data_IF_415623676825
#
_entry.id   IF_415623676825
#
_cell.length_a   1.000
_cell.length_b   1.000
_cell.length_c   1.000
_cell.angle_alpha   90.00
_cell.angle_beta   90.00
_cell.angle_gamma   90.00
#
_symmetry.space_group_name_H-M   'P 1'
#
loop_
_entity.id
_entity.type
_entity.pdbx_description
1 polymer ?
#
# COMPACT_ATOMS: atom_id res chain seq x y z
N UNK A 1 -36.82 4.06 -15.27
CA UNK A 1 -35.18 4.78 -14.62
C UNK A 1 -34.37 3.16 -15.10
N UNK A 2 -34.04 3.19 -15.93
CA UNK A 2 -33.06 2.43 -16.57
C UNK A 2 -31.75 2.15 -16.13
N UNK A 3 -31.12 1.47 -15.21
CA UNK A 3 -29.61 2.42 -14.65
C UNK A 3 -28.93 1.53 -15.75
N UNK A 4 -27.41 2.35 -16.09
CA UNK A 4 -26.66 1.77 -16.87
C UNK A 4 -25.31 0.85 -15.87
N UNK A 5 -25.50 -0.53 -15.91
CA UNK A 5 -24.37 -1.25 -15.46
C UNK A 5 -23.03 -1.28 -15.99
N UNK A 6 -22.13 -0.79 -15.50
CA UNK A 6 -21.01 -0.65 -16.20
C UNK A 6 -20.43 -1.82 -15.59
N UNK A 7 -19.15 -2.59 -16.38
CA UNK A 7 -18.61 -4.16 -15.81
C UNK A 7 -17.34 -4.25 -16.20
N UNK A 8 -16.87 -4.79 -15.14
CA UNK A 8 -15.36 -4.82 -15.09
C UNK A 8 -15.25 -6.29 -15.33
N UNK A 9 -14.36 -6.27 -16.66
CA UNK A 9 -14.05 -7.64 -17.15
C UNK A 9 -12.34 -7.99 -16.82
N UNK A 10 -12.49 -9.16 -16.55
CA UNK A 10 -11.40 -9.85 -15.85
C UNK A 10 -10.87 -10.88 -16.90
N UNK A 11 -9.62 -11.34 -17.79
CA UNK A 11 -9.38 -12.08 -18.88
C UNK A 11 -8.53 -12.81 -18.08
N UNK A 12 -8.72 -14.22 -17.34
CA UNK A 12 -7.30 -14.57 -17.11
C UNK A 12 -6.99 -15.72 -18.33
N UNK A 13 -5.97 -15.83 -18.97
CA UNK A 13 -5.60 -16.83 -19.96
C UNK A 13 -4.47 -17.67 -19.13
N UNK A 14 -4.68 -18.96 -19.15
CA UNK A 14 -3.74 -19.52 -19.42
C UNK A 14 -3.08 -19.82 -20.69
N UNK A 15 -1.45 -20.03 -20.80
CA UNK A 15 -1.08 -20.66 -21.66
C UNK A 15 -0.21 -22.23 -21.54
N UNK A 16 -0.18 -23.25 -21.81
CA UNK A 16 0.36 -24.17 -21.77
C UNK A 16 1.82 -24.51 -22.59
N UNK A 17 2.81 -23.81 -21.99
CA UNK A 17 4.10 -24.14 -22.48
C UNK A 17 4.80 -25.04 -22.48
N UNK A 18 4.21 -26.03 -23.62
CA UNK A 18 4.68 -27.11 -24.16
C UNK A 18 6.24 -27.07 -24.54
N UNK A 19 7.34 -27.22 -23.50
CA UNK A 19 8.87 -27.25 -23.62
C UNK A 19 9.31 -28.62 -23.89
N UNK A 20 9.29 -29.21 -25.15
CA UNK A 20 10.11 -30.51 -25.12
C UNK A 20 11.66 -30.38 -24.87
N UNK A 21 12.10 -31.35 -24.45
CA UNK A 21 13.30 -31.77 -24.05
C UNK A 21 13.69 -31.08 -21.88
N UNK A 22 14.03 -32.19 -21.37
CA UNK A 22 14.86 -32.48 -20.44
C UNK A 22 14.26 -32.20 -19.05
N UNK A 23 13.35 -33.32 -18.62
CA UNK A 23 13.52 -34.10 -16.89
C UNK A 23 13.62 -33.20 -15.71
N UNK A 24 12.33 -33.33 -14.65
CA UNK A 24 12.14 -32.31 -13.43
C UNK A 24 11.84 -31.02 -13.20
N UNK A 25 11.52 -30.49 -13.32
CA UNK A 25 10.66 -29.46 -12.52
C UNK A 25 8.84 -29.00 -12.60
N UNK A 26 8.48 -28.70 -11.68
CA UNK A 26 6.94 -28.06 -11.67
C UNK A 26 6.55 -27.36 -12.89
N UNK A 27 5.41 -27.52 -13.39
CA UNK A 27 4.78 -26.75 -13.93
C UNK A 27 4.55 -25.92 -13.44
N UNK A 28 5.54 -24.35 -13.65
CA UNK A 28 4.53 -23.06 -13.74
C UNK A 28 3.83 -22.86 -14.89
N UNK A 29 2.38 -22.20 -14.18
CA UNK A 29 1.67 -21.51 -15.42
C UNK A 29 1.59 -20.36 -14.80
N UNK A 30 2.30 -19.03 -16.20
CA UNK A 30 2.19 -17.93 -15.96
C UNK A 30 0.52 -17.51 -16.69
N UNK A 31 0.08 -16.80 -16.02
CA UNK A 31 -1.60 -15.75 -16.65
C UNK A 31 -0.54 -14.43 -16.99
N UNK A 32 -1.43 -13.84 -18.07
CA UNK A 32 -1.29 -12.39 -18.03
C UNK A 32 -2.81 -11.95 -17.96
N UNK A 33 -2.73 -10.91 -16.54
CA UNK A 33 -3.98 -10.16 -16.37
C UNK A 33 -4.22 -8.85 -17.71
N UNK A 34 -5.59 -9.11 -18.03
CA UNK A 34 -5.51 -7.73 -19.51
C UNK A 34 -6.50 -7.54 -18.63
N UNK A 35 -6.87 -6.00 -18.44
CA UNK A 35 -8.21 -5.70 -17.81
C UNK A 35 -8.76 -4.69 -18.97
N UNK A 36 -10.05 -4.91 -19.22
CA UNK A 36 -10.40 -3.80 -20.69
C UNK A 36 -11.51 -3.43 -20.19
N UNK A 37 -11.85 -2.07 -20.19
CA UNK A 37 -13.26 -1.33 -20.05
C UNK A 37 -13.37 -1.87 -22.03
N UNK A 38 -14.80 -2.49 -21.60
CA UNK A 38 -15.42 -2.22 -23.02
C UNK A 38 -16.54 -1.52 -22.51
N UNK A 39 -17.04 -0.69 -23.38
CA UNK A 39 -18.31 -0.21 -23.86
C UNK A 39 -19.17 -0.01 -24.77
N UNK A 40 -20.42 -1.05 -24.37
CA UNK A 40 -21.31 -1.48 -25.36
C UNK A 40 -22.57 -0.59 -24.73
N UNK A 41 -23.08 -0.11 -26.23
CA UNK A 41 -24.88 0.34 -26.19
C UNK A 41 -25.53 -0.49 -26.13
N UNK A 42 -26.71 -0.62 -25.74
CA UNK A 42 -27.50 -1.35 -26.19
C UNK A 42 -28.36 -0.90 -26.92
N UNK A 43 -28.82 -1.95 -28.66
CA UNK A 43 -29.29 -1.31 -29.91
C UNK A 43 -30.56 -2.10 -29.49
N UNK A 44 -31.97 -1.53 -29.57
CA UNK A 44 -33.09 -1.66 -28.94
C UNK A 44 -34.08 -2.25 -30.74
N UNK A 45 -34.18 -3.92 -30.24
CA UNK A 45 -34.72 -4.44 -31.29
C UNK A 45 -36.16 -4.59 -30.57
N UNK A 46 -37.17 -4.30 -30.95
CA UNK A 46 -38.77 -4.35 -30.42
C UNK A 46 -39.30 -5.93 -30.84
N UNK A 47 -39.26 -6.56 -28.92
CA UNK A 47 -40.20 -7.91 -29.44
C UNK A 47 -41.61 -7.58 -29.52
N UNK A 48 -41.89 -7.48 -30.63
CA UNK A 48 -43.32 -8.25 -31.06
C UNK A 48 -43.81 -9.63 -30.87
N UNK A 49 -45.00 -9.65 -30.05
CA UNK A 49 -45.96 -11.11 -29.65
C UNK A 49 -47.10 -11.10 -30.88
N UNK A 50 -47.03 -12.25 -30.97
CA UNK A 50 -48.93 -12.08 -32.15
C UNK A 50 -49.81 -12.69 -31.24
N UNK A 51 -50.74 -11.83 -31.36
CA UNK A 51 -51.90 -12.53 -30.71
C UNK A 51 -52.73 -13.52 -31.88
N UNK A 52 -53.02 -14.73 -31.05
CA UNK A 52 -54.27 -15.42 -31.58
C UNK A 52 -55.73 -15.42 -32.26
N UNK A 53 -56.03 -16.34 -33.41
CA UNK A 53 -57.12 -17.20 -33.02
C UNK A 53 -57.36 -17.65 -34.81
N UNK A 54 -57.83 -19.36 -34.28
CA UNK A 54 -59.28 -20.32 -35.04
C UNK A 54 -59.42 -20.12 -36.44
N UNK A 55 -58.95 -21.37 -36.65
CA UNK A 55 -60.23 -22.45 -37.58
C UNK A 55 -59.75 -22.21 -39.14
N UNK A 56 -59.44 -22.67 -39.78
CA UNK A 56 -60.40 -23.74 -40.62
C UNK A 56 -59.51 -24.64 -41.80
N UNK A 57 -60.18 -25.97 -42.27
CA UNK A 57 -59.46 -27.21 -42.30
C UNK A 57 -59.68 -27.43 -44.37
N UNK A 58 -58.91 -27.16 -44.81
CA UNK A 58 -58.94 -27.61 -46.09
C UNK A 58 -58.17 -28.63 -47.22
N UNK A 59 -57.76 -29.66 -46.84
CA UNK A 59 -57.20 -30.99 -47.58
C UNK A 59 -56.30 -30.99 -49.00
N UNK A 60 -55.35 -31.64 -49.45
CA UNK A 60 -54.95 -32.48 -50.45
C UNK A 60 -53.71 -31.52 -50.53
N UNK A 61 -52.89 -32.24 -51.39
CA UNK A 61 -52.58 -33.95 -51.85
C UNK A 61 -51.06 -34.04 -52.09
N UNK A 62 -50.61 -35.16 -51.71
CA UNK A 62 -49.72 -36.25 -52.79
C UNK A 62 -48.17 -35.30 -53.61
N UNK A 63 -46.87 -35.41 -52.85
CA UNK A 63 -46.38 -36.64 -52.59
C UNK A 63 -45.03 -36.86 -53.92
N UNK A 64 -44.23 -37.72 -53.03
CA UNK A 64 -42.56 -37.96 -53.27
C UNK A 64 -41.45 -38.14 -53.35
N UNK A 65 -40.66 -39.24 -52.54
CA UNK A 65 -40.27 -39.75 -52.51
C UNK A 65 -38.64 -39.25 -53.18
N UNK A 66 -37.44 -39.29 -52.62
CA UNK A 66 -36.32 -40.27 -53.14
C UNK A 66 -35.20 -40.37 -52.15
N UNK A 67 -34.52 -41.28 -51.69
CA UNK A 67 -33.35 -41.16 -50.65
C UNK A 67 -31.75 -40.77 -51.68
N UNK A 68 -31.09 -40.98 -50.82
CA UNK A 68 -30.04 -42.08 -50.66
C UNK A 68 -28.30 -41.41 -50.31
N UNK A 69 -27.87 -42.50 -49.43
CA UNK A 69 -26.31 -42.59 -49.56
C UNK A 69 -25.38 -41.53 -48.71
N UNK A 70 -24.91 -42.41 -48.22
CA UNK A 70 -23.51 -42.46 -47.13
C UNK A 70 -22.39 -41.82 -47.70
N UNK A 71 -21.67 -40.76 -46.76
CA UNK A 71 -19.93 -41.12 -46.71
C UNK A 71 -19.60 -40.23 -45.44
N UNK A 72 -19.20 -41.52 -45.30
CA UNK A 72 -18.49 -41.20 -43.66
C UNK A 72 -17.04 -40.74 -43.91
N UNK A 73 -16.71 -39.38 -43.56
CA UNK A 73 -15.50 -38.98 -44.02
C UNK A 73 -15.00 -38.94 -42.36
N UNK A 74 -14.45 -39.90 -41.40
CA UNK A 74 -13.56 -39.60 -40.51
C UNK A 74 -12.76 -38.43 -40.68
N UNK A 75 -12.96 -37.40 -40.03
CA UNK A 75 -12.28 -36.24 -39.74
C UNK A 75 -11.67 -36.39 -38.60
N UNK A 76 -10.40 -36.89 -38.20
CA UNK A 76 -10.25 -36.14 -36.64
C UNK A 76 -9.70 -34.99 -36.78
N UNK A 77 -10.90 -34.25 -36.45
CA UNK A 77 -10.57 -32.69 -35.96
C UNK A 77 -9.85 -33.04 -34.30
N UNK A 78 -8.38 -32.97 -34.22
CA UNK A 78 -7.91 -32.36 -32.66
C UNK A 78 -8.82 -31.70 -32.34
N UNK A 79 -9.33 -31.16 -31.26
CA UNK A 79 -9.92 -30.00 -31.18
C UNK A 79 -9.03 -29.05 -30.21
N UNK A 80 -8.62 -27.93 -30.77
CA UNK A 80 -7.43 -27.46 -30.18
C UNK A 80 -8.42 -27.04 -28.83
N UNK A 81 -7.71 -27.28 -27.58
CA UNK A 81 -8.05 -27.28 -26.78
C UNK A 81 -7.87 -25.57 -26.70
N UNK A 82 -9.61 -25.40 -26.73
CA UNK A 82 -9.88 -23.58 -26.13
C UNK A 82 -9.32 -23.71 -25.18
N UNK A 83 -8.55 -22.32 -24.66
CA UNK A 83 -8.34 -21.74 -23.48
C UNK A 83 -9.46 -20.88 -23.20
N UNK A 84 -10.59 -21.37 -22.37
CA UNK A 84 -11.26 -20.75 -21.80
C UNK A 84 -11.04 -19.91 -21.26
N UNK A 85 -11.22 -18.57 -21.95
CA UNK A 85 -10.78 -17.20 -21.01
C UNK A 85 -11.88 -16.76 -19.96
N UNK A 86 -12.10 -17.37 -19.18
CA UNK A 86 -13.07 -16.82 -18.08
C UNK A 86 -13.21 -16.03 -17.80
N UNK A 87 -14.19 -15.27 -18.38
CA UNK A 87 -14.39 -13.54 -17.88
C UNK A 87 -15.41 -13.44 -17.13
N UNK A 88 -15.03 -13.15 -15.87
CA UNK A 88 -15.66 -13.06 -14.92
C UNK A 88 -16.18 -11.67 -14.60
N UNK A 89 -17.26 -11.36 -14.59
CA UNK A 89 -17.89 -10.12 -14.88
C UNK A 89 -18.20 -9.32 -13.77
N UNK A 90 -17.85 -8.70 -12.90
CA UNK A 90 -18.22 -7.97 -11.11
C UNK A 90 -19.14 -6.57 -11.83
N UNK A 91 -20.19 -6.44 -10.62
CA UNK A 91 -20.97 -5.24 -10.70
C UNK A 91 -19.85 -4.16 -10.04
N UNK A 92 -19.81 -2.83 -10.92
CA UNK A 92 -18.83 -1.82 -10.78
C UNK A 92 -19.88 -0.99 -9.73
N UNK A 93 -19.04 -0.48 -8.54
CA UNK A 93 -19.92 0.72 -7.63
C UNK A 93 -19.74 1.83 -8.48
N UNK A 94 -20.93 2.30 -8.47
CA UNK A 94 -21.12 3.87 -8.87
C UNK A 94 -20.07 4.83 -8.40
N UNK A 95 -19.62 4.71 -6.87
CA UNK A 95 -18.96 5.69 -6.60
C UNK A 95 -17.46 5.10 -7.11
N UNK A 96 -17.06 6.29 -7.61
CA UNK A 96 -15.83 6.76 -8.43
C UNK A 96 -14.19 6.19 -7.71
N UNK A 97 -14.47 6.22 -6.02
CA UNK A 97 -13.61 6.10 -4.91
C UNK A 97 -13.65 4.44 -4.97
N UNK A 98 -14.66 3.71 -4.53
CA UNK A 98 -15.21 2.07 -4.50
C UNK A 98 -14.14 1.94 -5.68
N UNK A 99 -14.42 2.30 -6.82
CA UNK A 99 -14.58 1.69 -8.11
C UNK A 99 -13.07 1.49 -8.52
N UNK A 100 -12.26 2.61 -8.22
CA UNK A 100 -10.49 2.83 -8.05
C UNK A 100 -10.31 1.45 -7.20
N UNK A 101 -11.06 1.36 -5.83
CA UNK A 101 -10.33 0.06 -5.06
C UNK A 101 -10.79 -1.32 -5.19
N UNK A 102 -11.98 -1.72 -6.28
CA UNK A 102 -12.34 -2.66 -6.49
C UNK A 102 -11.26 -3.61 -7.30
N UNK A 103 -10.51 -2.24 -8.41
CA UNK A 103 -9.68 -2.91 -9.75
C UNK A 103 -8.28 -2.84 -8.62
N UNK A 104 -7.82 -1.99 -7.83
CA UNK A 104 -6.49 -2.90 -6.32
C UNK A 104 -6.97 -4.06 -6.01
N UNK A 105 -7.90 -4.55 -5.35
CA UNK A 105 -8.85 -5.39 -4.93
C UNK A 105 -8.29 -6.82 -6.25
N UNK A 106 -8.39 -6.52 -7.64
CA UNK A 106 -8.49 -7.93 -8.31
C UNK A 106 -7.15 -7.73 -8.42
N UNK A 107 -5.89 -6.62 -8.74
CA UNK A 107 -4.86 -6.87 -8.60
C UNK A 107 -3.86 -7.45 -7.61
N UNK A 108 -4.09 -7.04 -6.45
CA UNK A 108 -4.24 -7.56 -5.31
C UNK A 108 -3.97 -9.00 -4.91
N UNK A 109 -5.32 -9.63 -5.59
CA UNK A 109 -5.68 -10.75 -5.58
C UNK A 109 -4.87 -11.56 -6.72
N UNK A 110 -4.31 -11.29 -7.59
CA UNK A 110 -3.48 -11.62 -8.67
C UNK A 110 -2.21 -11.70 -8.25
N UNK A 111 -1.93 -10.98 -7.99
CA UNK A 111 -0.37 -10.76 -7.16
C UNK A 111 -0.32 -11.66 -6.28
N UNK A 112 -1.13 -12.07 -5.21
CA UNK A 112 -1.14 -13.33 -3.73
C UNK A 112 -1.34 -14.49 -4.88
N UNK A 113 -1.71 -15.04 -5.84
CA UNK A 113 -2.55 -15.89 -6.35
C UNK A 113 -0.82 -16.57 -7.23
N UNK A 114 0.06 -15.37 -7.66
CA UNK A 114 0.97 -15.86 -8.60
C UNK A 114 2.66 -16.01 -7.48
N UNK A 115 2.46 -15.31 -6.03
CA UNK A 115 3.38 -15.23 -5.54
C UNK A 115 3.36 -15.38 -3.78
N UNK A 116 2.17 -15.96 -3.55
CA UNK A 116 2.19 -15.87 -2.38
C UNK A 116 2.98 -17.14 -1.62
N UNK A 117 3.30 -17.57 -0.49
CA UNK A 117 4.18 -18.43 -0.23
C UNK A 117 3.61 -19.84 -0.19
N UNK A 118 1.69 -20.18 0.48
CA UNK A 118 1.65 -20.95 0.69
C UNK A 118 0.64 -21.23 -0.60
N UNK A 119 0.63 -21.96 -1.43
CA UNK A 119 0.01 -21.96 -2.98
C UNK A 119 -1.61 -22.42 -2.39
N UNK A 120 -2.16 -23.39 -1.23
CA UNK A 120 -3.45 -23.74 -0.96
C UNK A 120 -4.27 -22.48 0.03
N UNK A 121 -3.43 -21.38 -0.42
CA UNK A 121 -4.25 -19.82 0.71
C UNK A 121 -4.52 -20.34 2.07
N UNK A 122 -4.34 -21.07 2.57
CA UNK A 122 -4.69 -21.36 4.01
C UNK A 122 -5.93 -22.50 3.95
N UNK A 123 -6.08 -23.19 3.02
CA UNK A 123 -6.78 -24.32 2.57
C UNK A 123 -8.03 -23.60 2.02
N UNK A 124 -8.09 -22.49 1.22
CA UNK A 124 -9.19 -21.80 0.94
C UNK A 124 -9.25 -21.86 -0.64
N UNK A 125 -10.61 -21.57 -1.43
CA UNK A 125 -10.94 -21.10 -2.73
C UNK A 125 -10.84 -19.55 -2.82
N UNK A 126 -9.38 -19.54 -3.35
CA UNK A 126 -8.86 -17.71 -3.44
C UNK A 126 -9.50 -17.52 -4.78
N UNK A 127 -10.05 -18.27 -5.47
CA UNK A 127 -10.97 -17.26 -6.70
C UNK A 127 -12.25 -17.20 -5.76
N UNK A 128 -13.09 -17.90 -5.20
CA UNK A 128 -13.97 -17.51 -4.61
C UNK A 128 -14.15 -16.39 -3.72
N UNK A 129 -12.85 -16.61 -3.16
CA UNK A 129 -12.96 -14.95 -1.98
C UNK A 129 -13.12 -13.60 -2.54
N UNK A 130 -12.29 -14.04 -4.12
CA UNK A 130 -12.43 -12.03 -4.96
C UNK A 130 -13.69 -12.64 -5.34
N UNK A 131 -14.80 -13.04 -5.60
CA UNK A 131 -16.08 -13.03 -5.63
C UNK A 131 -16.92 -12.44 -4.42
N UNK A 132 -16.59 -12.99 -3.56
CA UNK A 132 -17.63 -12.53 -2.16
C UNK A 132 -17.31 -11.22 -1.61
N UNK A 133 -15.70 -10.83 -1.98
CA UNK A 133 -15.25 -9.69 -1.67
C UNK A 133 -15.48 -8.34 -2.61
N UNK A 134 -15.53 -8.45 -4.27
CA UNK A 134 -16.53 -7.67 -4.43
C UNK A 134 -17.87 -7.36 -4.46
N UNK A 135 -18.69 -8.58 -4.38
CA UNK A 135 -20.15 -8.41 -4.12
C UNK A 135 -20.33 -7.48 -2.83
N UNK A 136 -18.96 -8.07 -1.72
CA UNK A 136 -19.40 -6.93 -0.17
C UNK A 136 -19.02 -5.84 -1.15
N UNK A 137 -17.93 -5.03 -1.48
CA UNK A 137 -17.70 -3.88 -1.68
C UNK A 137 -18.45 -3.11 -2.91
N UNK A 138 -19.44 -3.81 -3.72
CA UNK A 138 -20.53 -3.25 -4.45
C UNK A 138 -21.34 -1.73 -3.65
N UNK A 139 -21.33 -2.64 -2.69
CA UNK A 139 -22.74 -1.46 -1.67
C UNK A 139 -21.88 -0.56 -1.13
N UNK A 140 -20.64 -0.35 -0.85
CA UNK A 140 -20.30 0.65 -0.40
C UNK A 140 -19.80 2.04 -0.76
N UNK A 141 -19.78 2.99 -0.04
CA UNK A 141 -19.22 4.62 -0.74
C UNK A 141 -18.39 5.06 -0.15
N UNK A 142 -17.28 4.58 0.78
CA UNK A 142 -16.53 4.83 0.95
C UNK A 142 -14.92 4.00 0.70
N UNK A 143 -13.97 4.79 0.05
CA UNK A 143 -12.76 3.93 -0.21
C UNK A 143 -11.76 3.92 1.00
N UNK A 144 -11.81 3.91 2.52
CA UNK A 144 -11.71 3.28 3.73
C UNK A 144 -12.38 2.43 3.64
N UNK A 145 -13.64 2.31 3.90
CA UNK A 145 -14.32 0.86 3.95
C UNK A 145 -14.22 -0.17 3.05
N UNK A 146 -14.13 0.42 1.96
CA UNK A 146 -13.30 -0.42 1.02
C UNK A 146 -11.97 -1.13 0.67
N UNK A 147 -10.81 -0.77 1.55
CA UNK A 147 -10.07 -1.38 1.93
C UNK A 147 -9.67 -1.97 3.07
N UNK A 148 -10.60 -1.63 4.02
CA UNK A 148 -10.91 -2.83 4.61
C UNK A 148 -11.26 -3.91 4.51
N UNK A 149 -12.28 -3.91 3.38
CA UNK A 149 -12.59 -5.52 2.81
C UNK A 149 -11.30 -5.97 2.38
N UNK A 150 -10.38 -5.60 1.64
CA UNK A 150 -9.68 -6.15 1.09
C UNK A 150 -8.44 -6.75 2.18
N UNK A 151 -8.64 -5.94 3.29
CA UNK A 151 -7.34 -6.07 4.11
C UNK A 151 -7.98 -7.47 4.99
N UNK A 152 -9.44 -7.72 5.14
CA UNK A 152 -10.24 -8.78 5.58
C UNK A 152 -10.02 -9.87 4.80
N UNK A 153 -10.04 -9.72 3.26
CA UNK A 153 -9.71 -10.75 2.64
C UNK A 153 -8.29 -11.51 2.58
N UNK A 154 -7.48 -10.66 3.14
CA UNK A 154 -5.85 -11.13 3.04
C UNK A 154 -5.94 -11.58 4.39
N UNK A 155 -5.93 -11.17 5.61
CA UNK A 155 -6.54 -11.46 7.01
C UNK A 155 -6.49 -12.92 6.88
N UNK A 156 -7.38 -13.69 6.19
CA UNK A 156 -8.03 -14.86 5.91
C UNK A 156 -6.83 -15.73 5.68
N UNK A 157 -5.76 -15.58 5.06
CA UNK A 157 -4.74 -16.25 4.87
C UNK A 157 -4.17 -16.38 6.07
N UNK A 158 -4.05 -16.49 7.33
CA UNK A 158 -3.73 -16.46 8.22
C UNK A 158 -1.95 -15.95 8.54
N UNK A 159 -1.41 -15.50 7.44
CA UNK A 159 -0.53 -14.64 7.62
C UNK A 159 -0.47 -13.41 8.18
N UNK A 160 0.05 -13.16 8.92
CA UNK A 160 0.18 -12.08 9.89
C UNK A 160 0.78 -10.87 9.37
N UNK A 161 1.82 -10.81 8.24
CA UNK A 161 2.45 -10.30 7.51
C UNK A 161 1.86 -9.91 6.08
N UNK A 162 1.38 -10.75 5.44
CA UNK A 162 0.40 -10.27 4.32
C UNK A 162 -0.71 -9.72 4.59
N UNK A 163 -0.49 -8.07 4.14
CA UNK A 163 -1.72 -7.23 4.60
C UNK A 163 -1.37 -5.61 2.93
N UNK A 164 -2.65 -5.78 2.80
CA UNK A 164 -3.08 -3.98 2.12
C UNK A 164 -2.47 -2.68 2.68
N UNK A 165 -1.22 -1.99 2.09
CA UNK A 165 -1.21 -0.75 2.64
C UNK A 165 -2.30 0.02 1.73
N UNK A 166 -3.32 1.02 2.60
CA UNK A 166 -3.59 2.25 1.61
C UNK A 166 -3.01 3.25 1.41
N UNK A 167 -3.21 3.88 0.49
CA UNK A 167 -2.36 5.14 0.23
C UNK A 167 -2.15 6.13 0.95
N UNK A 168 -3.01 6.16 1.87
CA UNK A 168 -3.05 6.89 3.43
C UNK A 168 -1.77 6.35 4.10
N UNK A 169 -2.21 4.99 4.73
CA UNK A 169 -0.92 4.17 5.63
C UNK A 169 0.84 4.03 4.68
N UNK A 170 0.49 4.16 3.10
CA UNK A 170 1.97 4.38 2.42
C UNK A 170 2.64 5.59 2.39
N UNK A 171 2.25 6.56 2.45
CA UNK A 171 2.48 8.13 2.99
C UNK A 171 3.29 7.47 4.29
N UNK A 172 2.85 7.41 5.00
CA UNK A 172 3.55 6.93 6.61
C UNK A 172 4.16 5.60 6.24
N UNK A 173 3.96 4.96 5.99
CA UNK A 173 5.16 3.85 5.49
C UNK A 173 6.65 4.23 5.05
N UNK A 174 5.73 5.07 3.76
CA UNK A 174 7.46 5.59 3.11
C UNK A 174 8.33 6.77 3.87
N UNK A 175 8.09 7.46 4.86
CA UNK A 175 8.34 8.16 5.24
C UNK A 175 9.50 7.67 6.36
N UNK A 176 9.49 6.39 7.22
CA UNK A 176 9.76 5.12 7.34
C UNK A 176 11.12 4.68 6.80
N UNK A 177 10.67 4.51 5.51
CA UNK A 177 11.77 3.77 5.02
C UNK A 177 12.62 4.12 4.20
N UNK A 178 12.25 5.53 3.38
CA UNK A 178 13.00 6.34 2.82
C UNK A 178 13.83 7.33 3.41
N UNK A 179 13.44 7.51 4.97
CA UNK A 179 13.91 8.95 6.02
C UNK A 179 13.55 10.17 5.65
N UNK A 180 12.69 10.32 4.48
CA UNK A 180 12.90 11.38 3.69
C UNK A 180 11.26 11.83 4.73
N UNK A 181 11.31 13.05 5.18
CA UNK A 181 9.48 13.40 5.59
C UNK A 181 9.32 15.07 4.37
N UNK A 182 8.04 14.53 3.72
CA UNK A 182 7.84 15.73 3.41
C UNK A 182 6.70 17.08 4.15
N UNK A 183 7.32 18.42 4.19
CA UNK A 183 6.09 18.80 5.13
C UNK A 183 7.41 20.28 5.56
N UNK A 184 6.90 20.44 6.68
CA UNK A 184 7.18 21.19 8.12
C UNK A 184 7.85 20.66 8.95
N UNK A 185 8.15 19.92 9.30
CA UNK A 185 8.71 18.91 10.32
C UNK A 185 7.98 18.80 12.15
N UNK A 186 6.82 19.04 11.75
CA UNK A 186 6.19 19.12 12.80
C UNK A 186 5.58 17.28 13.41
N UNK A 187 5.53 17.07 14.30
CA UNK A 187 4.62 15.82 15.01
C UNK A 187 3.77 16.70 16.00
N UNK A 188 2.41 16.34 15.41
CA UNK A 188 1.57 16.58 16.35
C UNK A 188 0.02 15.59 16.85
N UNK A 189 -0.39 16.00 18.00
CA UNK A 189 -1.20 14.91 18.56
C UNK A 189 -2.25 15.68 19.00
N UNK A 190 -3.59 15.10 18.82
CA UNK A 190 -4.97 15.28 19.94
C UNK A 190 -4.73 15.23 21.30
N UNK A 191 -5.15 16.27 22.11
CA UNK A 191 -5.06 16.16 23.70
C UNK A 191 -6.47 15.26 23.49
N UNK A 192 -5.96 14.31 24.32
CA UNK A 192 -7.42 13.42 24.83
C UNK A 192 -8.52 13.85 25.68
N UNK A 193 -8.25 14.93 26.18
CA UNK A 193 -8.88 15.42 27.09
C UNK A 193 -10.20 16.43 26.38
N UNK A 194 -9.37 17.71 25.73
CA UNK A 194 -10.09 18.89 24.81
C UNK A 194 -10.58 18.33 23.11
N UNK A 195 -9.52 17.47 22.81
CA UNK A 195 -9.66 17.51 21.03
C UNK A 195 -8.99 18.02 20.35
N UNK A 196 -7.67 19.30 21.37
CA UNK A 196 -6.70 20.17 20.33
C UNK A 196 -6.23 19.55 19.89
N UNK A 197 -5.37 19.99 19.01
CA UNK A 197 -4.21 19.44 18.57
C UNK A 197 -2.95 20.55 18.71
N UNK A 198 -2.69 19.58 19.54
CA UNK A 198 -0.87 20.08 19.71
C UNK A 198 0.55 19.40 19.52
N UNK A 199 1.41 20.33 19.62
CA UNK A 199 2.55 19.99 19.10
C UNK A 199 3.36 19.07 19.59
N UNK A 200 3.61 17.94 19.74
CA UNK A 200 4.40 17.61 20.77
C UNK A 200 5.67 17.32 20.11
N UNK A 201 6.62 17.27 19.10
CA UNK A 201 7.91 17.96 19.21
C UNK A 201 7.93 18.55 17.20
N UNK A 202 9.21 19.12 17.79
CA UNK A 202 9.79 19.76 16.06
C UNK A 202 10.93 18.58 16.02
N UNK A 203 11.30 18.69 14.72
CA UNK A 203 12.14 17.98 13.89
C UNK A 203 13.34 19.00 13.84
N UNK A 204 14.48 19.20 14.71
CA UNK A 204 15.36 19.92 14.38
C UNK A 204 16.19 19.87 12.87
N UNK A 205 16.25 21.33 12.98
CA UNK A 205 16.55 22.13 11.48
C UNK A 205 15.38 21.95 10.14
N UNK A 206 14.21 21.24 10.74
CA UNK A 206 13.22 21.95 9.94
C UNK A 206 12.54 23.11 9.81
N UNK A 207 11.56 23.50 8.88
CA UNK A 207 11.43 24.92 8.85
C UNK A 207 10.22 25.12 10.22
N UNK A 208 9.54 24.12 10.46
CA UNK A 208 9.16 24.64 11.89
C UNK A 208 9.92 24.62 13.29
N UNK A 209 11.08 24.06 12.99
CA UNK A 209 12.09 24.67 14.26
C UNK A 209 12.62 25.93 13.86
N UNK A 210 12.82 26.39 12.61
CA UNK A 210 13.30 27.38 12.52
C UNK A 210 12.62 28.69 12.53
N UNK A 211 11.33 28.37 12.81
CA UNK A 211 10.17 29.41 12.98
C UNK A 211 10.02 29.61 14.18
N UNK A 212 10.65 28.77 15.35
CA UNK A 212 10.57 28.72 16.68
C UNK A 212 9.40 28.22 16.94
N UNK A 213 8.85 27.38 16.52
CA UNK A 213 7.64 26.25 17.10
C UNK A 213 8.12 25.63 18.01
N UNK A 214 7.40 25.57 19.25
CA UNK A 214 7.81 24.18 20.35
C UNK A 214 6.93 23.36 20.83
N UNK A 215 7.52 22.37 21.44
CA UNK A 215 6.53 21.10 22.35
C UNK A 215 5.68 22.29 23.16
N UNK A 216 4.39 21.61 23.10
CA UNK A 216 3.18 22.15 23.86
C UNK A 216 2.52 23.23 23.33
N UNK A 217 2.95 23.77 22.44
CA UNK A 217 1.64 24.58 21.35
C UNK A 217 0.66 24.58 20.52
N UNK A 218 -0.59 25.39 21.21
CA UNK A 218 -1.58 24.32 20.04
C UNK A 218 -1.57 25.03 18.81
N UNK A 219 -2.48 23.86 17.98
CA UNK A 219 -2.40 24.45 16.43
C UNK A 219 -4.01 24.93 16.51
N UNK A 220 -4.09 26.03 15.96
CA UNK A 220 -5.63 26.56 15.67
C UNK A 220 -6.04 26.36 14.75
N UNK A 221 -5.06 27.36 13.35
CA UNK A 221 -5.89 26.95 11.84
C UNK A 221 -4.85 26.61 11.02
N UNK A 222 -4.59 26.02 10.17
CA UNK A 222 -3.95 25.52 8.75
C UNK A 222 -4.58 26.59 7.77
N UNK A 223 -3.89 27.53 7.01
CA UNK A 223 -4.11 28.06 5.83
C UNK A 223 -5.23 28.52 6.09
N UNK A 224 -6.21 29.31 7.23
CA UNK A 224 -7.15 30.15 7.30
C UNK A 224 -8.29 28.84 7.99
N UNK A 225 -7.86 27.80 7.57
CA UNK A 225 -9.26 26.73 8.58
C UNK A 225 -8.60 26.15 9.61
N UNK A 226 -10.04 26.53 10.54
CA UNK A 226 -9.66 26.22 11.78
C UNK A 226 -10.13 24.48 12.06
N UNK A 227 -9.25 24.23 13.26
CA UNK A 227 -8.78 22.71 13.64
C UNK A 227 -9.63 21.95 14.31
N UNK A 228 -10.67 23.05 14.84
CA UNK A 228 -11.84 22.30 15.90
C UNK A 228 -12.32 21.53 15.69
N UNK A 229 -12.06 19.70 16.15
CA UNK A 229 -12.64 18.71 15.81
C UNK A 229 -11.63 18.11 14.53
N UNK A 230 -10.82 18.40 13.93
CA UNK A 230 -10.38 18.12 12.97
C UNK A 230 -9.37 16.64 13.54
N UNK A 231 -8.99 15.46 13.11
CA UNK A 231 -8.08 14.25 13.30
C UNK A 231 -6.59 14.96 12.91
N UNK A 232 -6.20 14.46 13.86
CA UNK A 232 -4.59 14.57 13.92
C UNK A 232 -4.27 14.00 12.35
N UNK A 233 -4.55 12.84 11.73
CA UNK A 233 -3.86 12.94 10.39
C UNK A 233 -4.51 13.78 9.52
N UNK A 234 -5.69 13.71 9.21
CA UNK A 234 -6.15 15.15 8.42
C UNK A 234 -5.51 16.19 8.19
N UNK A 235 -5.19 16.95 9.97
CA UNK A 235 -4.53 17.97 10.16
C UNK A 235 -2.86 17.84 9.68
N UNK A 236 -2.81 16.67 9.74
CA UNK A 236 -0.73 16.26 9.38
C UNK A 236 -1.11 15.99 7.55
N UNK A 237 -1.58 15.66 7.29
CA UNK A 237 -2.15 15.85 5.59
C UNK A 237 -1.98 17.29 4.69
N UNK A 238 -2.33 18.12 5.94
CA UNK A 238 -2.75 19.71 5.23
C UNK A 238 -1.26 20.54 5.51
N UNK A 239 -0.30 19.77 6.83
CA UNK A 239 0.65 20.51 7.12
C UNK A 239 1.93 20.00 5.75
N UNK A 240 1.84 18.71 5.46
CA UNK A 240 2.31 17.82 4.27
C UNK A 240 1.68 18.50 2.90
N UNK A 241 2.56 18.34 1.93
CA UNK A 241 2.74 18.76 0.24
C UNK A 241 3.14 18.83 -0.51
N UNK A 242 3.52 19.64 -1.64
CA UNK A 242 4.39 19.47 -2.63
C UNK A 242 5.60 20.52 -1.90
N UNK A 243 6.84 19.83 -2.36
CA UNK A 243 8.28 20.89 -2.10
C UNK A 243 7.82 22.34 -2.36
N UNK A 244 8.74 23.00 -2.25
CA UNK A 244 8.48 24.46 -2.23
C UNK A 244 7.59 24.96 -2.61
N UNK A 245 6.12 24.44 -1.94
CA UNK A 245 4.92 25.04 -1.33
C UNK A 245 4.90 25.82 -0.40
N UNK A 246 3.92 26.74 0.33
CA UNK A 246 4.36 26.91 1.40
C UNK A 246 2.65 26.84 2.41
N UNK A 247 2.67 26.50 3.68
CA UNK A 247 1.49 26.89 4.80
C UNK A 247 1.42 27.14 5.56
N UNK A 248 0.59 28.50 5.98
CA UNK A 248 0.29 29.02 7.08
C UNK A 248 -0.34 28.63 7.86
N UNK A 249 0.25 28.53 9.01
CA UNK A 249 -0.56 27.85 10.72
C UNK A 249 -0.45 28.84 11.76
N UNK A 250 -1.72 29.34 12.44
CA UNK A 250 -1.68 29.67 13.53
C UNK A 250 -2.30 28.95 14.94
N UNK A 251 -0.82 29.62 15.43
CA UNK A 251 -0.63 28.75 16.86
C UNK A 251 -0.70 29.68 18.13
N UNK A 252 -0.86 28.68 19.23
CA UNK A 252 -1.47 29.33 20.68
C UNK A 252 0.24 28.54 21.50
N UNK A 253 0.56 29.55 21.76
CA UNK A 253 1.57 28.94 22.98
C UNK A 253 1.23 28.75 24.15
N UNK A 254 1.77 27.56 24.46
CA UNK A 254 1.11 26.49 25.65
C UNK A 254 1.98 26.85 27.01
N UNK A 255 2.99 27.08 27.02
CA UNK A 255 4.03 27.46 27.57
C UNK A 255 4.49 29.06 28.33
N UNK A 256 3.41 30.07 28.45
CA UNK A 256 3.57 31.29 28.53
C UNK A 256 3.00 31.44 29.95
N UNK A 257 4.44 30.64 30.49
CA UNK A 257 4.94 31.63 32.31
C UNK A 257 4.37 32.94 32.39
N UNK A 258 3.69 33.79 32.19
CA UNK A 258 3.40 35.33 32.33
C UNK A 258 2.64 35.94 31.21
N UNK A 259 1.96 36.52 30.74
CA UNK A 259 1.45 37.59 30.40
C UNK A 259 0.56 37.31 29.02
N UNK A 260 -0.36 36.61 28.97
CA UNK A 260 -1.00 36.41 27.70
C UNK A 260 -1.55 35.22 26.80
N UNK A 261 -2.47 34.80 26.29
CA UNK A 261 -2.31 33.78 25.32
C UNK A 261 -2.30 34.54 23.93
N UNK A 262 -0.80 34.56 23.63
CA UNK A 262 -0.50 35.46 22.20
C UNK A 262 -0.78 34.09 21.17
N UNK A 263 -1.53 34.27 20.06
CA UNK A 263 -1.60 33.67 18.82
C UNK A 263 -0.35 34.35 18.03
N UNK A 264 0.00 33.98 17.71
CA UNK A 264 1.28 33.41 16.48
C UNK A 264 0.67 33.22 15.00
N UNK A 265 1.16 34.22 13.84
CA UNK A 265 0.81 33.42 12.63
C UNK A 265 1.91 33.02 12.15
N UNK A 266 2.46 32.05 11.40
CA UNK A 266 3.35 31.56 10.55
C UNK A 266 3.30 31.14 9.10
N UNK A 267 4.08 31.62 8.43
CA UNK A 267 4.29 30.77 6.99
C UNK A 267 5.47 29.88 7.02
N UNK A 268 5.17 28.73 7.08
CA UNK A 268 6.17 27.42 6.12
C UNK A 268 6.46 27.42 5.36
N UNK A 269 7.65 27.31 4.68
CA UNK A 269 7.98 25.88 3.42
C UNK A 269 7.55 25.19 3.48
N UNK A 270 7.36 24.07 2.48
CA UNK A 270 7.03 22.57 2.49
C UNK A 270 8.73 22.29 2.25
N UNK A 271 9.50 21.48 2.33
CA UNK A 271 10.58 21.10 2.68
C UNK A 271 10.64 19.77 2.34
N UNK A 272 11.81 19.00 1.96
CA UNK A 272 12.81 17.50 2.04
C UNK A 272 13.00 17.67 3.76
N UNK A 273 12.50 17.06 5.00
CA UNK A 273 13.37 17.15 6.10
C UNK A 273 13.82 15.52 6.20
N UNK A 274 15.12 15.86 6.21
CA UNK A 274 16.24 14.29 6.54
C UNK A 274 16.00 14.32 7.92
N UNK A 275 15.19 13.09 8.48
CA UNK A 275 15.36 12.32 9.75
C UNK A 275 16.63 11.76 9.64
N UNK A 276 17.17 11.87 10.37
CA UNK A 276 18.29 10.85 11.15
C UNK A 276 18.07 9.61 11.61
N UNK A 277 18.04 8.10 10.93
CA UNK A 277 17.91 7.01 11.58
C UNK A 277 18.85 6.74 13.10
N UNK A 278 20.01 7.83 12.97
CA UNK A 278 21.14 7.91 13.92
C UNK A 278 21.27 8.67 15.15
N UNK A 279 20.85 8.45 16.40
CA UNK A 279 21.32 8.68 17.42
C UNK A 279 22.30 8.57 17.82
N UNK A 280 23.76 9.58 18.16
CA UNK A 280 24.70 9.03 19.18
C UNK A 280 25.37 9.76 20.05
N UNK A 281 26.01 9.24 21.27
CA UNK A 281 26.43 10.24 21.93
C UNK A 281 27.89 9.88 22.91
N UNK A 282 28.37 9.86 23.67
CA UNK A 282 29.78 9.69 24.30
C UNK A 282 29.47 9.47 26.04
N UNK A 283 29.37 8.36 26.14
CA UNK A 283 29.08 7.96 27.81
C UNK A 283 30.76 7.63 28.47
N UNK A 284 31.00 8.86 29.47
CA UNK A 284 32.24 9.10 30.20
C UNK A 284 31.53 7.67 31.57
N UNK A 285 33.09 6.65 31.86
CA UNK A 285 32.46 5.74 32.52
C UNK A 285 33.95 5.44 33.60
N UNK A 286 34.20 5.13 34.14
CA UNK A 286 35.55 4.73 34.98
C UNK A 286 35.55 3.29 34.73
N UNK A 287 36.48 1.98 34.17
CA UNK A 287 36.67 1.04 34.28
C UNK A 287 36.96 0.34 35.73
N UNK A 288 36.93 -0.76 35.64
CA UNK A 288 37.22 -1.51 37.06
C UNK A 288 38.50 -1.62 37.77
N UNK A 289 39.49 -1.00 36.93
CA UNK A 289 41.37 -0.75 37.24
C UNK A 289 40.95 0.85 37.81
N UNK A 290 39.95 1.46 37.47
CA UNK A 290 39.49 3.00 37.86
C UNK A 290 40.21 3.92 37.02
N UNK A 291 40.68 3.76 35.25
CA UNK A 291 41.12 4.29 34.46
C UNK A 291 39.47 4.91 34.29
N UNK A 292 39.42 6.39 33.67
CA UNK A 292 38.06 6.72 32.79
C UNK A 292 38.68 6.56 31.24
N UNK A 293 37.40 5.91 30.87
CA UNK A 293 37.02 4.73 29.54
C UNK A 293 35.64 5.95 28.97
N UNK A 294 35.74 5.98 27.46
CA UNK A 294 34.97 6.61 26.93
C UNK A 294 34.17 5.52 25.97
N UNK A 295 32.79 5.32 26.08
CA UNK A 295 31.76 4.23 25.41
C UNK A 295 30.67 5.09 24.42
N UNK A 296 30.99 5.27 23.04
CA UNK A 296 30.23 5.60 22.00
C UNK A 296 28.60 4.96 22.20
N UNK A 297 27.82 5.63 22.60
CA UNK A 297 26.21 4.57 22.28
C UNK A 297 25.27 5.83 21.08
N UNK A 298 25.19 4.72 19.86
CA UNK A 298 24.84 4.53 19.12
C UNK A 298 23.35 4.07 18.90
N UNK A 299 21.72 5.25 18.41
CA UNK A 299 21.06 4.37 18.32
C UNK A 299 20.64 4.19 16.76
N UNK A 300 20.02 3.14 16.24
CA UNK A 300 19.36 3.21 15.30
C UNK A 300 18.23 2.93 15.49
N UNK A 301 17.55 3.75 15.09
CA UNK A 301 15.86 3.70 15.06
C UNK A 301 15.30 3.12 13.93
N UNK A 302 16.00 2.88 12.28
CA UNK A 302 15.60 2.07 11.41
C UNK A 302 16.31 1.86 10.24
N UNK A 303 16.79 0.77 9.50
CA UNK A 303 17.29 0.60 8.36
C UNK A 303 16.77 1.64 7.51
N UNK A 304 17.10 2.54 7.69
CA UNK A 304 16.42 3.83 6.12
C UNK A 304 17.91 3.45 4.92
N UNK A 305 17.63 4.48 4.23
CA UNK A 305 18.69 4.48 2.68
C UNK A 305 19.61 5.00 3.24
N UNK A 306 19.72 6.10 4.15
CA UNK A 306 21.20 6.75 4.92
C UNK A 306 21.85 5.91 6.21
N UNK A 307 20.63 5.47 6.67
CA UNK A 307 21.29 4.67 8.18
C UNK A 307 22.92 4.08 7.95
N UNK A 308 23.56 3.63 6.87
CA UNK A 308 24.61 3.04 6.91
C UNK A 308 25.84 4.26 6.83
N UNK A 309 25.30 5.04 5.93
CA UNK A 309 26.34 6.47 6.14
C UNK A 309 26.51 7.38 6.95
N UNK A 310 25.22 7.34 7.71
CA UNK A 310 24.98 8.01 8.95
C UNK A 310 25.86 7.77 10.53
N UNK A 311 25.55 6.01 10.01
CA UNK A 311 26.39 5.09 11.09
C UNK A 311 27.90 4.89 11.25
N UNK A 312 28.05 5.01 10.22
CA UNK A 312 29.92 5.33 9.57
C UNK A 312 29.90 6.73 10.00
N UNK A 313 29.38 7.70 9.49
CA UNK A 313 30.18 9.14 9.88
C UNK A 313 29.96 9.12 11.86
N UNK A 314 28.83 8.71 12.73
CA UNK A 314 28.84 8.89 13.85
C UNK A 314 29.99 7.87 14.47
N UNK A 315 30.06 6.56 14.09
CA UNK A 315 31.23 6.03 14.58
C UNK A 315 32.90 7.03 14.39
N UNK A 316 33.15 6.99 13.11
CA UNK A 316 34.27 7.98 12.89
C UNK A 316 34.61 9.07 13.76
N UNK A 317 33.51 10.11 14.11
CA UNK A 317 33.00 11.27 14.83
C UNK A 317 33.60 10.94 16.73
N UNK A 318 33.16 9.67 16.58
CA UNK A 318 33.77 9.20 18.22
C UNK A 318 34.73 8.27 18.33
N UNK A 319 35.20 7.65 17.45
CA UNK A 319 37.02 7.40 17.25
C UNK A 319 37.46 8.43 17.32
N UNK A 320 37.34 9.40 17.03
CA UNK A 320 38.09 11.10 16.70
C UNK A 320 38.02 11.59 18.31
N UNK A 321 37.23 11.23 19.40
CA UNK A 321 37.25 11.45 20.94
C UNK A 321 37.66 10.52 21.42
N UNK A 322 38.27 9.28 20.68
CA UNK A 322 39.20 7.93 21.54
C UNK A 322 37.94 7.52 22.22
N UNK A 323 37.13 7.31 21.59
CA UNK A 323 35.89 6.28 22.26
C UNK A 323 36.77 4.62 22.06
N UNK A 324 36.55 3.81 23.29
CA UNK A 324 37.05 2.71 23.10
C UNK A 324 35.70 1.46 22.95
N UNK A 325 35.00 1.59 22.98
CA UNK A 325 34.00 0.39 22.71
C UNK A 325 32.72 1.47 22.92
N UNK A 326 32.17 0.48 22.33
CA UNK A 326 30.42 0.99 21.44
C UNK A 326 29.09 -0.18 22.21
N UNK A 327 27.99 0.69 22.15
CA UNK A 327 26.77 0.29 22.25
C UNK A 327 25.93 0.60 21.33
N UNK A 328 25.36 -0.46 20.40
CA UNK A 328 24.23 -0.70 19.41
C UNK A 328 23.63 -0.66 19.66
N UNK A 329 22.11 -0.01 20.26
CA UNK A 329 21.35 0.51 20.57
C UNK A 329 20.18 -0.04 19.61
N UNK A 330 19.30 -1.09 19.38
CA UNK A 330 18.85 -1.37 18.35
C UNK A 330 17.12 -1.53 18.87
N UNK A 331 16.92 -1.27 20.29
CA UNK A 331 15.90 -1.45 20.61
C UNK A 331 14.30 -0.84 20.13
N UNK A 332 13.10 -1.25 19.77
CA UNK A 332 12.37 -0.12 18.90
C UNK A 332 12.72 0.30 17.24
N UNK A 333 13.45 -1.03 16.89
CA UNK A 333 13.74 -0.18 15.47
C UNK A 333 13.13 -1.55 14.73
N UNK A 334 12.14 -0.99 13.91
CA UNK A 334 10.96 -1.90 13.37
C UNK A 334 11.30 -3.05 12.28
N UNK A 335 13.15 -2.11 12.02
CA UNK A 335 13.68 -3.09 10.80
C UNK A 335 13.96 -2.06 9.48
N UNK A 336 14.01 -2.25 8.24
CA UNK A 336 13.57 -1.35 7.53
C UNK A 336 14.42 -2.39 6.16
N UNK A 337 15.35 -1.59 5.26
CA UNK A 337 15.86 -2.25 4.16
C UNK A 337 16.86 -3.18 4.37
N UNK A 338 16.29 -4.28 3.93
CA UNK A 338 17.61 -5.62 3.97
C UNK A 338 18.98 -5.32 3.72
N UNK A 339 19.28 -4.37 2.65
CA UNK A 339 20.29 -4.15 2.15
C UNK A 339 21.28 -2.90 3.33
N UNK A 340 20.09 -1.97 3.43
CA UNK A 340 20.99 -1.06 4.72
C UNK A 340 21.24 -1.68 6.04
N UNK A 341 21.10 -2.88 6.51
CA UNK A 341 21.05 -3.96 7.42
C UNK A 341 22.49 -4.59 7.22
N UNK A 342 22.55 -4.97 5.86
CA UNK A 342 24.01 -5.69 5.36
C UNK A 342 25.05 -4.52 5.55
N UNK A 343 25.01 -3.08 4.52
CA UNK A 343 25.50 -2.17 4.58
C UNK A 343 26.50 -1.46 6.07
N UNK A 344 25.27 -1.65 7.40
CA UNK A 344 25.74 -1.62 8.62
C UNK A 344 26.56 -2.57 9.59
N UNK A 345 25.89 -3.83 9.21
CA UNK A 345 26.58 -5.06 9.63
C UNK A 345 27.74 -5.26 9.33
N UNK A 346 28.73 -4.79 8.03
CA UNK A 346 30.07 -4.27 7.30
C UNK A 346 30.63 -3.53 8.41
N UNK A 347 29.82 -2.62 8.94
CA UNK A 347 31.13 -1.30 9.43
C UNK A 347 31.62 -2.15 10.97
N UNK A 348 30.94 -3.38 11.38
CA UNK A 348 31.54 -3.66 12.89
C UNK A 348 32.02 -5.37 12.60
N UNK A 349 32.08 -5.81 11.20
CA UNK A 349 33.07 -6.87 10.81
C UNK A 349 33.83 -6.83 10.22
N UNK A 350 34.69 -7.85 10.18
CA UNK A 350 36.56 -7.57 10.00
C UNK A 350 36.53 -8.05 8.56
N UNK A 351 35.35 -8.37 7.89
CA UNK A 351 35.55 -8.74 6.51
C UNK A 351 35.71 -10.30 6.08
N UNK A 352 35.76 -11.12 7.04
CA UNK A 352 36.28 -12.39 6.41
C UNK A 352 34.86 -13.17 6.15
N UNK A 353 33.65 -12.88 6.75
CA UNK A 353 32.46 -13.25 6.29
C UNK A 353 31.61 -12.76 5.03
N UNK A 354 30.94 -13.80 4.40
CA UNK A 354 30.64 -13.03 3.22
C UNK A 354 28.99 -13.13 3.90
N UNK A 355 28.16 -11.89 3.91
CA UNK A 355 26.43 -11.92 4.26
C UNK A 355 25.91 -11.91 3.08
N UNK A 356 25.05 -13.09 2.75
CA UNK A 356 24.25 -13.68 1.19
C UNK A 356 22.94 -12.97 1.77
N UNK A 357 22.17 -12.63 1.01
CA UNK A 357 20.79 -12.20 1.17
C UNK A 357 20.03 -13.89 0.42
N UNK A 358 19.40 -14.58 0.90
CA UNK A 358 18.89 -16.21 0.37
C UNK A 358 17.53 -15.53 -0.22
N UNK A 359 17.50 -15.38 -1.34
CA UNK A 359 16.32 -14.84 -2.09
C UNK A 359 15.03 -16.56 -1.97
#
# INVERSE_FOLDING_TARGET
>A
MEGLCTRLDLKLTSRCLTSSKFNHRASSRSYRLRISQKWTEPSAEKLKLPPSLVESTVRSVVGFTAAAAAATAVICCDSPALSESLTVAFPVSQASEVNTVQRTLVETWGLIRETFVDPTFNHQDWDSKLQETMVEMFRLRSSDAAYKKISGMLASLGDPFTRIISPKEYQSFRIGSDGNLQGVGLFITAEPSSGHLMVMSCIEGSPADHAGIHEGDELIEIDGERLDGVDGEAAAQKLRGNVGTTVTVKLQNGKASGSGSSFREVTLPREFIKISPISSSVILHKTPDGHLAKTGYVKLSAFSQTAAAEMENAVQEMEGQGVQSYILDLRNNPGGLVKAGLDVAQIWLDGDETLCEHN
#
